data_IF_500127883253
#
_entry.id   IF_500127883253
#
_cell.length_a   1.000
_cell.length_b   1.000
_cell.length_c   1.000
_cell.angle_alpha   90.00
_cell.angle_beta   90.00
_cell.angle_gamma   90.00
#
_symmetry.space_group_name_H-M   'P 1'
#
loop_
_entity.id
_entity.type
_entity.pdbx_description
1 polymer ?
#
# COMPACT_ATOMS: atom_id res chain seq x y z
N UNK A 1 16.01 15.13 2.36
CA UNK A 1 15.42 14.90 2.10
C UNK A 1 15.08 13.22 1.08
N UNK A 2 15.42 13.43 -0.43
CA UNK A 2 15.13 12.82 -1.21
C UNK A 2 16.89 12.40 -1.44
N UNK A 3 17.67 12.51 -0.82
CA UNK A 3 19.01 11.58 -0.37
C UNK A 3 19.16 10.83 0.62
N UNK A 4 17.78 10.93 1.19
CA UNK A 4 17.52 9.48 2.46
C UNK A 4 16.45 8.79 2.07
N UNK A 5 16.07 8.90 0.80
CA UNK A 5 15.54 7.96 -0.06
C UNK A 5 13.34 8.24 0.59
N UNK A 6 13.74 9.68 0.79
CA UNK A 6 12.35 9.68 1.13
C UNK A 6 11.77 10.19 -0.39
N UNK A 7 10.35 10.06 -0.27
CA UNK A 7 9.72 10.56 -1.21
C UNK A 7 8.39 12.27 -0.86
N UNK A 8 8.82 13.74 -1.60
CA UNK A 8 7.67 14.25 -0.82
C UNK A 8 6.30 14.13 -0.27
N UNK A 9 5.41 13.07 -0.93
CA UNK A 9 4.40 12.58 -0.61
C UNK A 9 4.56 11.99 0.73
N UNK A 10 5.70 11.55 1.16
CA UNK A 10 5.83 11.05 2.43
C UNK A 10 5.84 12.29 3.44
N UNK A 11 6.27 13.11 3.30
CA UNK A 11 6.62 14.21 3.83
C UNK A 11 4.64 15.01 4.16
N UNK A 12 4.19 14.77 2.96
CA UNK A 12 2.77 15.35 2.64
C UNK A 12 1.95 14.64 3.73
N UNK A 13 2.39 12.76 3.85
CA UNK A 13 1.85 12.22 4.42
C UNK A 13 1.41 12.30 6.11
N UNK A 14 2.70 12.80 6.28
CA UNK A 14 3.21 13.41 8.12
C UNK A 14 3.21 14.43 8.30
N UNK A 15 2.43 15.36 7.17
CA UNK A 15 1.92 16.65 7.34
C UNK A 15 0.58 16.53 7.46
N UNK A 16 -0.37 15.88 6.77
CA UNK A 16 -1.27 15.42 7.10
C UNK A 16 -1.45 14.57 8.47
N UNK A 17 -1.30 14.20 9.53
CA UNK A 17 -1.37 13.31 10.67
C UNK A 17 -1.29 14.23 11.88
N UNK A 18 -0.84 15.89 11.65
CA UNK A 18 -1.17 16.48 12.51
C UNK A 18 -2.24 18.07 12.07
N UNK A 19 -3.26 18.47 12.66
CA UNK A 19 -4.00 19.63 12.71
C UNK A 19 -3.50 21.15 12.34
N UNK A 20 -3.68 21.74 11.14
CA UNK A 20 -2.66 22.88 10.37
C UNK A 20 -2.58 23.88 11.90
N UNK A 21 -3.02 23.78 12.27
CA UNK A 21 -3.30 25.07 13.91
C UNK A 21 -2.34 24.34 15.19
N UNK A 22 -1.69 23.41 14.86
CA UNK A 22 -1.42 22.42 16.06
C UNK A 22 0.24 22.36 15.73
N UNK A 23 1.01 22.67 16.97
CA UNK A 23 2.68 22.30 16.50
C UNK A 23 2.83 20.98 15.67
N UNK A 24 3.25 21.16 14.92
CA UNK A 24 3.84 19.63 13.95
C UNK A 24 5.74 19.32 14.71
N UNK A 25 5.78 18.13 15.55
CA UNK A 25 7.62 18.07 15.82
C UNK A 25 8.24 17.52 14.75
N UNK A 26 8.83 17.83 13.79
CA UNK A 26 9.37 16.69 12.69
C UNK A 26 10.58 15.68 13.76
N UNK A 27 10.53 14.30 13.23
CA UNK A 27 11.32 13.95 13.85
C UNK A 27 11.75 12.87 12.58
N UNK A 28 13.07 12.31 12.36
CA UNK A 28 13.21 11.21 11.02
C UNK A 28 12.26 9.99 11.40
N UNK A 29 12.08 9.43 12.51
CA UNK A 29 11.61 8.58 13.06
C UNK A 29 10.06 8.47 12.66
N UNK A 30 9.06 9.34 12.79
CA UNK A 30 7.90 10.25 12.47
C UNK A 30 7.98 10.21 11.11
N UNK A 31 8.61 10.40 10.04
CA UNK A 31 8.66 10.82 8.85
C UNK A 31 8.96 9.04 8.09
N UNK A 32 9.85 8.38 8.93
CA UNK A 32 9.65 7.05 8.46
C UNK A 32 8.20 6.18 8.56
N UNK A 33 7.80 6.41 9.37
CA UNK A 33 6.39 5.99 9.97
C UNK A 33 5.37 6.82 9.04
N UNK A 34 5.17 7.96 8.55
CA UNK A 34 4.50 8.02 7.89
C UNK A 34 4.86 7.68 6.10
N UNK A 35 6.51 7.06 5.88
CA UNK A 35 6.52 6.42 4.94
C UNK A 35 5.72 5.23 5.39
N UNK A 36 5.93 4.51 6.04
CA UNK A 36 5.60 3.30 6.16
C UNK A 36 3.97 2.93 6.31
N UNK A 37 3.34 3.96 6.60
CA UNK A 37 1.96 4.10 6.37
C UNK A 37 1.36 4.31 5.38
N UNK A 38 2.13 5.53 4.40
CA UNK A 38 1.67 5.54 2.81
C UNK A 38 1.92 4.43 1.82
N UNK A 39 3.06 3.65 2.23
CA UNK A 39 3.11 2.61 1.53
C UNK A 39 2.86 1.24 1.77
N UNK A 40 2.29 1.42 2.88
CA UNK A 40 0.80 0.21 3.42
C UNK A 40 -0.64 0.98 2.45
N UNK A 41 -0.55 1.63 2.42
CA UNK A 41 -1.90 2.29 1.78
C UNK A 41 -1.29 1.82 0.02
N UNK A 42 -0.70 2.34 -0.60
CA UNK A 42 -0.60 1.66 -1.85
C UNK A 42 -0.30 0.42 -1.94
N UNK A 43 0.05 -0.49 -1.56
CA UNK A 43 0.37 -1.44 -1.30
C UNK A 43 -1.20 -2.29 -1.21
N UNK A 44 -1.95 -2.10 -0.42
CA UNK A 44 -3.37 -2.32 -0.79
C UNK A 44 -4.30 -1.70 -2.14
N UNK A 45 -3.71 -0.51 -2.16
CA UNK A 45 -4.53 -0.08 -3.35
C UNK A 45 -4.37 -0.59 -4.61
N UNK A 46 -2.77 -1.16 -4.71
CA UNK A 46 -2.40 -2.06 -5.96
C UNK A 46 -2.77 -3.10 -5.61
N UNK A 47 -2.87 -3.97 -4.42
CA UNK A 47 -3.89 -5.56 -4.30
C UNK A 47 -5.51 -5.15 -4.84
N UNK A 48 -5.56 -4.29 -4.66
CA UNK A 48 -7.16 -4.47 -4.95
C UNK A 48 -7.26 -3.91 -6.46
N UNK A 49 -6.57 -3.48 -6.69
CA UNK A 49 -6.65 -2.86 -8.20
C UNK A 49 -6.06 -3.91 -9.05
N UNK A 50 -5.32 -4.31 -8.60
CA UNK A 50 -5.05 -5.96 -9.76
C UNK A 50 -6.18 -6.61 -9.63
N UNK A 51 -7.19 -7.08 -8.36
CA UNK A 51 -8.75 -7.89 -8.74
C UNK A 51 -9.31 -7.53 -9.06
N UNK A 52 -9.36 -5.62 -9.87
CA UNK A 52 -10.32 -4.88 -10.49
C UNK A 52 -10.54 -4.35 -11.74
N UNK A 53 -11.46 -5.29 -12.46
CA UNK A 53 -11.41 -5.18 -14.07
C UNK A 53 -11.64 -3.45 -14.24
N UNK A 54 -11.03 -2.93 -15.02
CA UNK A 54 -11.69 -1.30 -15.34
C UNK A 54 -13.00 -0.96 -16.14
N UNK A 55 -13.42 -1.93 -16.29
CA UNK A 55 -15.17 -1.78 -16.51
C UNK A 55 -15.74 -1.68 -15.38
N UNK A 56 -15.45 -2.56 -14.79
CA UNK A 56 -16.21 -2.75 -12.92
C UNK A 56 -15.71 -0.96 -12.46
N UNK A 57 -14.68 -0.72 -12.63
CA UNK A 57 -14.45 0.58 -11.81
C UNK A 57 -15.40 1.69 -12.48
N UNK A 58 -15.68 1.87 -13.64
CA UNK A 58 -16.91 2.64 -14.35
C UNK A 58 -18.35 2.99 -13.50
N UNK A 59 -18.65 1.68 -13.12
CA UNK A 59 -20.27 1.38 -12.73
C UNK A 59 -20.38 1.61 -11.12
N UNK A 60 -19.05 1.68 -10.36
CA UNK A 60 -19.24 0.70 -9.26
C UNK A 60 -20.02 2.18 -8.26
N UNK A 61 -20.83 1.75 -7.61
CA UNK A 61 -21.35 2.59 -6.58
C UNK A 61 -22.09 2.12 -5.64
N UNK A 62 -21.36 2.06 -4.16
CA UNK A 62 -22.40 1.44 -3.02
C UNK A 62 -22.19 2.24 -1.80
N UNK A 63 -23.64 2.34 -1.89
CA UNK A 63 -24.42 3.35 -0.92
C UNK A 63 -23.83 2.59 0.63
N UNK A 64 -22.98 1.75 0.60
CA UNK A 64 -22.60 0.85 2.22
C UNK A 64 -21.01 2.30 2.23
N UNK A 65 -20.70 2.40 1.44
CA UNK A 65 -19.02 3.62 1.59
C UNK A 65 -19.35 4.70 1.98
N UNK A 66 -20.95 5.15 1.08
CA UNK A 66 -21.68 6.57 1.65
C UNK A 66 -21.73 7.27 3.11
N UNK A 67 -21.75 6.51 4.23
CA UNK A 67 -21.54 6.68 5.45
C UNK A 67 -19.39 7.02 5.29
N UNK A 68 -18.67 6.65 4.95
CA UNK A 68 -17.55 6.34 5.21
C UNK A 68 -17.08 8.17 4.70
N UNK A 69 -17.66 8.57 3.16
CA UNK A 69 -17.51 9.57 2.16
C UNK A 69 -18.27 10.79 3.20
N UNK A 70 -19.37 10.71 3.74
CA UNK A 70 -19.93 11.92 4.33
C UNK A 70 -19.11 12.11 5.71
N UNK A 71 -18.67 11.09 6.62
CA UNK A 71 -17.50 11.48 7.53
C UNK A 71 -16.60 12.21 7.04
N UNK A 72 -15.70 11.47 6.28
CA UNK A 72 -14.96 11.96 5.60
C UNK A 72 -15.05 13.64 4.95
N UNK A 73 -15.64 14.12 4.64
CA UNK A 73 -16.25 15.15 4.24
C UNK A 73 -16.62 16.09 5.39
N UNK A 74 -17.20 15.36 6.17
CA UNK A 74 -17.12 16.17 7.66
C UNK A 74 -15.97 16.40 8.24
N UNK A 75 -15.09 15.82 8.24
CA UNK A 75 -13.73 15.85 8.96
C UNK A 75 -13.03 16.71 8.09
N UNK A 76 -13.61 17.07 6.86
CA UNK A 76 -12.91 18.06 6.07
C UNK A 76 -13.38 19.59 6.15
N UNK A 77 -14.60 19.85 5.93
CA UNK A 77 -15.42 20.55 6.16
C UNK A 77 -15.39 21.08 7.98
N UNK A 78 -14.62 20.57 9.42
CA UNK A 78 -14.81 21.20 10.18
C UNK A 78 -13.37 21.34 10.35
N UNK A 79 -13.03 22.88 9.58
CA UNK A 79 -11.73 23.07 9.81
C UNK A 79 -10.38 22.60 9.57
N UNK A 80 -10.72 22.04 8.48
CA UNK A 80 -10.09 20.59 8.08
C UNK A 80 -9.11 19.91 8.65
N UNK A 81 -9.96 19.73 9.44
CA UNK A 81 -9.50 17.89 10.90
C UNK A 81 -9.14 17.28 9.57
N UNK A 82 -8.00 17.14 9.37
CA UNK A 82 -7.44 16.00 8.23
C UNK A 82 -7.09 14.98 8.82
N UNK A 83 -6.31 15.08 10.40
CA UNK A 83 -5.58 14.01 10.96
C UNK A 83 -7.68 13.08 11.63
N UNK A 84 -8.72 13.44 11.23
CA UNK A 84 -9.60 12.53 11.43
C UNK A 84 -10.21 12.48 9.98
N UNK A 85 -9.64 12.98 9.24
CA UNK A 85 -10.05 12.05 7.64
C UNK A 85 -9.30 11.27 7.65
N UNK A 86 -7.84 11.30 7.77
CA UNK A 86 -7.00 10.14 7.49
C UNK A 86 -7.76 8.59 8.69
N UNK A 87 -8.32 9.41 9.63
CA UNK A 87 -8.82 8.00 10.97
C UNK A 87 -9.69 7.12 10.23
N UNK A 88 -10.68 7.54 9.27
CA UNK A 88 -12.09 7.53 8.31
C UNK A 88 -11.25 6.64 7.33
N UNK A 89 -10.39 7.16 6.83
CA UNK A 89 -9.58 6.60 5.61
C UNK A 89 -8.92 4.96 5.91
N UNK A 90 -9.03 5.43 7.06
CA UNK A 90 -7.76 3.77 7.87
C UNK A 90 -9.22 3.15 8.44
N UNK A 91 -9.92 3.59 8.83
CA UNK A 91 -11.06 2.42 9.53
C UNK A 91 -11.84 2.15 8.14
N UNK A 92 -12.02 2.32 7.19
CA UNK A 92 -12.06 2.08 5.64
C UNK A 92 -11.50 0.79 5.81
N UNK A 93 -9.86 0.98 4.94
CA UNK A 93 -8.95 0.04 4.75
C UNK A 93 -9.37 -1.24 5.69
N UNK A 94 -9.50 -0.91 7.67
CA UNK A 94 -9.46 -1.92 7.53
C UNK A 94 -10.58 -3.12 7.90
N UNK A 95 -11.76 -1.95 7.86
CA UNK A 95 -13.38 -2.92 6.88
C UNK A 95 -13.00 -3.40 5.45
N UNK A 96 -12.61 -3.06 4.46
CA UNK A 96 -12.43 -3.88 3.77
C UNK A 96 -11.55 -5.17 4.00
N UNK A 97 -10.69 -5.16 4.80
CA UNK A 97 -9.68 -6.23 4.89
C UNK A 97 -9.84 -7.36 5.82
N UNK A 98 -11.28 -6.84 6.44
CA UNK A 98 -12.27 -7.80 7.40
C UNK A 98 -13.00 -8.54 6.77
N UNK A 99 -13.54 -7.86 5.41
CA UNK A 99 -14.67 -8.49 4.47
C UNK A 99 -14.56 -9.67 3.86
N UNK A 100 -14.50 -10.53 3.46
CA UNK A 100 -13.91 -11.67 2.55
C UNK A 100 -14.09 -11.38 0.95
N UNK A 101 -14.79 -10.91 0.69
CA UNK A 101 -15.51 -9.89 -0.49
C UNK A 101 -15.76 -8.84 -0.57
N UNK A 102 -15.28 -7.69 0.03
CA UNK A 102 -15.33 -6.25 -0.41
C UNK A 102 -15.79 -5.76 -1.94
N UNK A 103 -16.74 -4.86 -1.90
CA UNK A 103 -16.56 -4.34 -2.86
C UNK A 103 -15.75 -3.58 -3.75
N UNK A 104 -14.53 -4.04 -4.36
CA UNK A 104 -13.30 -3.24 -4.57
C UNK A 104 -13.51 -2.12 -5.45
N UNK A 105 -14.21 -2.38 -6.60
CA UNK A 105 -14.62 -1.10 -7.29
C UNK A 105 -15.04 0.06 -6.55
N UNK A 106 -16.09 0.01 -5.70
CA UNK A 106 -16.68 1.25 -5.10
C UNK A 106 -15.80 1.19 -4.29
N UNK A 107 -14.92 0.74 -3.07
CA UNK A 107 -13.75 0.76 -2.77
C UNK A 107 -12.45 1.66 -3.34
N UNK A 108 -11.95 1.49 -4.50
CA UNK A 108 -11.27 2.30 -5.42
C UNK A 108 -11.60 3.72 -5.66
N UNK A 109 -12.87 3.67 -6.15
CA UNK A 109 -13.37 5.05 -6.00
C UNK A 109 -13.90 5.93 -5.04
N UNK A 110 -13.67 5.38 -4.06
CA UNK A 110 -14.03 6.17 -2.59
C UNK A 110 -13.10 6.98 -2.29
N UNK A 111 -12.18 5.01 -2.36
CA UNK A 111 -10.52 6.20 -2.31
C UNK A 111 -9.90 7.35 -2.68
N UNK A 112 -9.54 6.66 -3.79
CA UNK A 112 -9.90 8.21 -4.75
C UNK A 112 -10.28 9.41 -4.42
N UNK A 113 -11.35 9.24 -4.02
CA UNK A 113 -12.12 10.45 -3.78
C UNK A 113 -11.98 11.12 -2.92
N UNK A 114 -11.05 10.35 -1.64
CA UNK A 114 -10.23 11.34 -0.37
C UNK A 114 -8.81 11.34 -0.87
N UNK A 115 -8.29 11.04 -1.85
CA UNK A 115 -7.43 11.54 -2.17
C UNK A 115 -7.47 12.55 -3.27
N UNK A 116 -8.37 13.26 -3.84
CA UNK A 116 -8.74 14.54 -4.16
C UNK A 116 -8.27 15.46 -2.99
N UNK A 117 -8.57 15.32 -1.82
CA UNK A 117 -8.47 16.31 -0.63
C UNK A 117 -6.93 15.84 0.06
N UNK A 118 -6.31 14.71 0.16
CA UNK A 118 -5.13 14.60 0.89
C UNK A 118 -4.52 14.74 -0.29
N UNK A 119 -4.36 14.76 -1.77
CA UNK A 119 -3.24 14.73 -2.55
C UNK A 119 -1.85 14.16 -2.13
N UNK A 120 -2.22 12.79 -1.84
CA UNK A 120 -1.42 11.93 -2.22
C UNK A 120 -0.81 10.91 -3.24
N UNK A 121 -1.43 11.10 -4.45
CA UNK A 121 -1.20 10.81 -5.32
C UNK A 121 -1.53 8.96 -5.50
N UNK A 122 -2.54 8.99 -5.04
CA UNK A 122 -2.86 6.95 -4.69
C UNK A 122 -3.30 6.74 -5.99
N UNK A 123 -4.60 7.59 -6.75
CA UNK A 123 -4.43 6.69 -8.35
C UNK A 123 -3.54 5.92 -9.11
N UNK A 124 -2.55 7.29 -9.47
CA UNK A 124 -1.31 7.19 -10.15
C UNK A 124 -0.26 5.95 -9.38
N UNK A 125 -0.05 5.34 -8.05
CA UNK A 125 0.49 4.87 -7.15
C UNK A 125 -0.25 3.11 -7.20
N UNK A 126 -1.41 3.80 -7.45
CA UNK A 126 -2.19 2.16 -7.58
C UNK A 126 -2.27 1.60 -8.89
N UNK A 127 -1.73 1.86 -9.85
CA UNK A 127 -1.94 1.77 -11.02
C UNK A 127 -0.66 1.61 -11.55
N UNK A 128 0.36 2.26 -10.86
CA UNK A 128 1.94 2.08 -11.15
C UNK A 128 2.10 0.59 -11.00
N UNK A 129 2.79 -0.13 -11.90
CA UNK A 129 3.45 -1.78 -12.49
C UNK A 129 4.71 -1.06 -11.19
N UNK A 130 4.43 -2.19 -10.05
CA UNK A 130 5.59 -1.84 -9.48
C UNK A 130 6.87 -2.00 -10.40
N UNK A 131 7.97 -1.31 -10.26
CA UNK A 131 8.66 -1.05 -10.99
C UNK A 131 10.03 -2.17 -10.11
N UNK A 132 10.58 -3.40 -10.52
CA UNK A 132 11.13 -4.50 -9.96
C UNK A 132 12.17 -4.14 -10.08
N UNK A 133 13.14 -3.51 -9.12
CA UNK A 133 14.97 -3.42 -9.17
C UNK A 133 15.26 -4.37 -9.74
N UNK A 134 16.47 -4.01 -10.88
CA UNK A 134 16.77 -4.99 -11.81
C UNK A 134 17.67 -6.21 -11.32
N UNK A 135 18.31 -5.80 -9.79
CA UNK A 135 19.29 -6.30 -9.15
C UNK A 135 18.30 -7.60 -8.65
N UNK A 136 16.56 -7.55 -8.54
CA UNK A 136 15.86 -8.60 -8.31
C UNK A 136 15.39 -9.39 -8.96
N UNK A 137 15.14 -8.75 -10.59
CA UNK A 137 14.88 -9.46 -11.35
C UNK A 137 15.83 -10.59 -11.71
N UNK A 138 17.15 -9.68 -11.87
CA UNK A 138 18.67 -10.89 -11.87
C UNK A 138 18.62 -12.00 -10.73
N UNK A 139 18.31 -11.70 -9.84
CA UNK A 139 18.08 -12.58 -8.67
C UNK A 139 16.97 -13.48 -8.63
N UNK A 140 15.87 -13.44 -9.13
CA UNK A 140 15.29 -14.35 -9.69
C UNK A 140 14.68 -15.38 -10.79
N UNK A 141 15.86 -14.34 -12.32
CA UNK A 141 15.98 -15.32 -13.27
C UNK A 141 17.52 -16.09 -12.72
N UNK A 142 18.36 -15.65 -11.92
CA UNK A 142 18.97 -16.98 -11.80
C UNK A 142 18.76 -18.03 -10.68
N UNK A 143 18.06 -17.96 -9.87
CA UNK A 143 16.96 -18.82 -8.94
C UNK A 143 16.49 -19.65 -9.77
N UNK A 144 15.69 -19.20 -11.09
CA UNK A 144 14.88 -20.06 -12.04
C UNK A 144 16.03 -21.00 -12.87
N UNK A 145 17.22 -20.33 -12.97
CA UNK A 145 18.18 -21.39 -14.11
C UNK A 145 18.46 -22.37 -12.56
N UNK A 146 18.71 -21.92 -11.42
CA UNK A 146 19.36 -23.37 -10.51
C UNK A 146 18.30 -23.92 -10.33
N UNK A 147 16.97 -23.92 -10.16
CA UNK A 147 15.46 -24.83 -10.25
C UNK A 147 15.62 -25.80 -11.50
N UNK A 148 15.77 -25.04 -12.71
CA UNK A 148 15.67 -25.73 -13.90
C UNK A 148 17.01 -26.93 -13.67
N UNK A 149 18.43 -26.95 -13.28
CA UNK A 149 19.09 -27.00 -13.51
C UNK A 149 19.34 -28.65 -11.86
N UNK A 150 18.17 -28.33 -11.25
CA UNK A 150 17.96 -29.51 -10.31
C UNK A 150 18.52 -29.00 -8.71
N UNK A 151 19.20 -27.57 -9.06
CA UNK A 151 20.05 -26.94 -7.77
C UNK A 151 19.16 -26.49 -7.19
N UNK A 152 18.22 -27.10 -6.01
CA UNK A 152 17.26 -26.25 -5.32
C UNK A 152 17.84 -25.87 -4.17
N UNK A 153 18.85 -26.10 -3.41
CA UNK A 153 19.39 -25.38 -2.34
C UNK A 153 19.90 -24.59 -2.67
N UNK A 154 20.69 -24.24 -3.96
CA UNK A 154 20.83 -22.83 -4.33
C UNK A 154 19.73 -22.21 -4.97
N UNK A 155 18.45 -22.24 -4.89
CA UNK A 155 17.44 -21.77 -5.29
C UNK A 155 16.85 -21.33 -4.19
N UNK A 156 17.03 -21.65 -3.19
CA UNK A 156 16.25 -21.02 -1.75
C UNK A 156 17.43 -20.54 -0.81
N UNK A 157 18.73 -20.42 -1.73
CA UNK A 157 19.33 -19.30 -1.13
C UNK A 157 19.21 -17.86 -1.68
N UNK A 158 19.10 -17.87 -3.09
CA UNK A 158 18.53 -17.04 -3.27
C UNK A 158 16.91 -16.31 -3.27
N UNK A 159 16.28 -17.43 -2.85
CA UNK A 159 14.44 -16.90 -2.40
C UNK A 159 15.27 -16.31 -0.74
N UNK A 160 15.90 -16.65 0.02
CA UNK A 160 16.16 -16.20 1.34
C UNK A 160 16.66 -14.47 0.70
N UNK A 161 17.88 -14.30 -0.32
CA UNK A 161 18.32 -12.81 -0.41
C UNK A 161 17.21 -12.03 -1.14
N UNK A 162 16.13 -12.49 -1.86
CA UNK A 162 15.15 -11.90 -2.37
C UNK A 162 14.27 -10.93 -1.48
N UNK A 163 13.86 -12.45 -0.11
CA UNK A 163 12.99 -11.99 0.67
C UNK A 163 13.90 -10.98 2.05
N UNK A 164 15.25 -11.01 1.94
CA UNK A 164 15.85 -10.15 2.73
C UNK A 164 15.71 -8.79 2.35
N UNK A 165 15.93 -8.38 1.17
CA UNK A 165 15.72 -7.15 -0.26
C UNK A 165 14.37 -7.04 -0.24
N UNK A 166 13.33 -7.16 1.20
CA UNK A 166 11.99 -6.96 0.97
C UNK A 166 10.81 -7.28 0.03
N UNK A 167 11.80 -8.74 -0.37
CA UNK A 167 10.64 -8.94 -1.67
C UNK A 167 10.24 -10.68 -1.56
N UNK A 168 9.19 -10.59 -2.44
CA UNK A 168 8.52 -12.46 -2.05
C UNK A 168 8.66 -13.15 -3.87
N UNK A 169 9.17 -13.99 -4.08
CA UNK A 169 9.14 -14.70 -5.28
C UNK A 169 7.90 -15.89 -5.11
N UNK A 170 6.32 -16.01 -5.98
CA UNK A 170 5.75 -17.13 -5.76
C UNK A 170 6.25 -17.66 -7.34
N UNK A 171 5.65 -18.89 -7.18
CA UNK A 171 6.09 -20.18 -8.78
C UNK A 171 4.38 -20.13 -8.91
N UNK A 172 4.25 -19.56 -10.16
CA UNK A 172 2.93 -19.64 -10.53
C UNK A 172 3.04 -20.39 -11.44
N UNK A 173 1.96 -21.20 -12.76
CA UNK A 173 1.68 -21.56 -13.68
C UNK A 173 2.40 -21.07 -15.21
N UNK A 174 2.57 -19.79 -14.61
CA UNK A 174 3.01 -18.45 -15.96
C UNK A 174 4.46 -18.19 -15.89
N UNK A 175 4.81 -18.75 -14.47
CA UNK A 175 6.50 -18.03 -14.67
C UNK A 175 6.29 -17.53 -13.41
N UNK A 176 7.76 -17.28 -12.48
CA UNK A 176 8.02 -16.82 -10.83
C UNK A 176 7.02 -15.07 -11.28
N UNK A 177 6.36 -15.09 -10.13
CA UNK A 177 6.09 -13.55 -9.84
C UNK A 177 6.64 -13.06 -8.57
N UNK A 178 6.87 -11.76 -8.79
CA UNK A 178 7.59 -11.12 -7.81
C UNK A 178 6.77 -10.32 -7.03
N UNK A 179 6.44 -9.78 -5.95
CA UNK A 179 6.13 -9.32 -5.04
C UNK A 179 7.14 -8.49 -3.80
N UNK A 180 6.14 -7.48 -3.37
CA UNK A 180 6.76 -6.92 -2.20
C UNK A 180 6.57 -7.94 -1.14
N UNK A 181 7.08 -8.30 0.15
CA UNK A 181 6.70 -9.41 1.31
C UNK A 181 5.96 -7.87 2.10
N UNK A 182 5.23 -8.95 2.62
CA UNK A 182 4.32 -8.17 3.65
C UNK A 182 5.23 -8.50 5.15
N UNK A 183 5.37 -7.39 5.43
CA UNK A 183 5.96 -7.07 6.65
C UNK A 183 5.43 -8.31 7.75
N UNK A 184 6.12 -9.27 8.39
CA UNK A 184 5.24 -10.07 9.57
C UNK A 184 4.60 -9.49 10.45
N UNK A 185 3.50 -9.80 10.06
CA UNK A 185 1.91 -9.24 10.92
C UNK A 185 2.46 -9.99 12.40
N UNK A 186 2.87 -9.01 13.37
CA UNK A 186 3.23 -9.31 14.99
C UNK A 186 2.14 -10.06 15.38
N UNK A 187 2.09 -11.65 15.23
CA UNK A 187 1.42 -12.47 16.09
C UNK A 187 1.85 -12.45 17.37
N UNK A 188 0.74 -11.79 17.82
CA UNK A 188 0.90 -11.66 19.51
C UNK A 188 1.64 -12.99 20.14
N UNK A 189 2.94 -13.27 20.60
CA UNK A 189 3.20 -13.84 21.73
C UNK A 189 2.22 -13.74 22.74
N UNK A 190 0.96 -14.54 22.79
CA UNK A 190 0.54 -14.97 24.38
C UNK A 190 1.37 -15.60 25.00
N UNK A 191 1.72 -15.24 26.09
CA UNK A 191 2.64 -16.05 26.86
C UNK A 191 1.85 -15.59 28.57
#
# INVERSE_FOLDING_TARGET
>A
MRERGFDPLDFRYFALTAHYRSPLTFSWKALEAAKAARQNLVSFLQEIRMATPDKILKKANNRALATYQARFQKAVNDDLALPIALSVLWELVAAARKTPHPPFAALLNTMFWFDHMLGLNLKHAASAKETIPPEIEELAAAREKKRKAGDFAGADTLRRKIHSLGWQIDDTPTGPKLSRACPPSRRGSTS
#
